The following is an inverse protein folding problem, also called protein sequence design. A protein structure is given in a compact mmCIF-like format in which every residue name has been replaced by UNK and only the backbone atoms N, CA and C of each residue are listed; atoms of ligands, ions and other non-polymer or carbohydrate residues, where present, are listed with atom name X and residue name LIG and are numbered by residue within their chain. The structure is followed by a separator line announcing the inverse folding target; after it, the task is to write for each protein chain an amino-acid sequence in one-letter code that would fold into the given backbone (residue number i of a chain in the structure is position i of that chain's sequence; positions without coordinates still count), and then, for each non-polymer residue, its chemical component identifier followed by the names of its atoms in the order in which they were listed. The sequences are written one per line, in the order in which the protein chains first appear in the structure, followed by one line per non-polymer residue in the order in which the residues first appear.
data_IF_519688239882
#
_entry.id   IF_519688239882
#
_cell.length_a   1.000
_cell.length_b   1.000
_cell.length_c   1.000
_cell.angle_alpha   90.00
_cell.angle_beta   90.00
_cell.angle_gamma   90.00
#
_symmetry.space_group_name_H-M   'P 1'
#
loop_
_entity.id
_entity.type
_entity.pdbx_description
1 polymer ?
#
# COMPACT_ATOMS: atom_id res chain seq x y z
N UNK A 1 26.52 64.69 13.22
CA UNK A 1 26.61 63.54 13.34
C UNK A 1 26.10 62.50 14.05
N UNK A 2 24.89 62.82 15.15
CA UNK A 2 24.25 61.50 15.94
C UNK A 2 23.12 60.96 14.74
N UNK A 3 22.64 61.56 13.83
CA UNK A 3 21.71 61.24 13.10
C UNK A 3 22.43 59.76 11.99
N UNK A 4 23.24 59.97 11.54
CA UNK A 4 23.84 59.21 10.75
C UNK A 4 23.87 58.00 11.75
N UNK A 5 24.27 58.14 12.80
CA UNK A 5 24.87 56.98 13.90
C UNK A 5 23.22 56.13 14.22
N UNK A 6 22.41 56.98 14.60
CA UNK A 6 20.92 55.97 14.83
C UNK A 6 20.54 55.35 13.53
N UNK A 7 20.71 56.01 12.32
CA UNK A 7 20.34 55.21 11.15
C UNK A 7 20.99 54.17 11.10
N UNK A 8 22.12 54.23 11.08
CA UNK A 8 22.80 53.01 10.77
C UNK A 8 23.09 51.75 11.64
N UNK A 9 22.75 52.10 13.15
CA UNK A 9 22.15 51.37 14.21
C UNK A 9 20.67 50.61 14.01
N UNK A 10 19.75 51.31 13.12
CA UNK A 10 18.57 51.10 13.54
C UNK A 10 18.66 49.97 12.04
N UNK A 11 19.16 50.11 10.92
CA UNK A 11 19.43 49.31 9.64
C UNK A 11 20.30 48.14 10.37
N UNK A 12 21.30 48.04 11.19
CA UNK A 12 22.00 47.12 11.22
C UNK A 12 20.98 46.08 12.43
N UNK A 13 19.94 46.59 13.05
CA UNK A 13 19.16 45.70 13.51
C UNK A 13 18.29 45.01 13.11
N UNK A 14 17.96 45.43 11.98
CA UNK A 14 17.03 45.35 11.02
C UNK A 14 17.68 43.91 10.17
N UNK A 15 18.80 44.30 9.73
CA UNK A 15 19.33 43.45 8.87
C UNK A 15 19.81 42.18 9.96
N UNK A 16 20.19 42.34 11.21
CA UNK A 16 20.35 41.25 12.00
C UNK A 16 19.15 40.27 12.60
N UNK A 17 18.28 40.63 12.45
CA UNK A 17 16.67 39.79 12.78
C UNK A 17 16.20 39.45 11.48
N UNK A 18 16.18 39.95 10.07
CA UNK A 18 15.96 39.35 9.15
C UNK A 18 16.89 37.72 8.46
N UNK A 19 18.20 38.20 9.04
CA UNK A 19 19.28 37.03 9.07
C UNK A 19 19.11 36.32 9.99
N UNK A 20 18.89 36.36 11.19
CA UNK A 20 18.18 35.19 12.44
C UNK A 20 16.68 34.27 12.06
N UNK A 21 16.24 35.33 11.05
CA UNK A 21 14.75 34.84 11.20
C UNK A 21 14.85 33.79 9.73
N UNK A 22 16.09 33.82 8.83
CA UNK A 22 16.87 33.64 8.11
C UNK A 22 17.07 31.65 8.02
N UNK A 23 18.06 31.84 9.26
CA UNK A 23 18.45 30.79 9.64
C UNK A 23 17.25 29.95 10.78
N UNK A 24 16.97 30.69 11.41
CA UNK A 24 15.34 29.93 11.92
C UNK A 24 14.48 29.27 10.94
N UNK A 25 14.10 29.68 10.25
CA UNK A 25 13.16 29.37 8.89
C UNK A 25 13.89 28.10 8.23
N UNK A 26 15.08 28.34 8.09
CA UNK A 26 15.56 27.31 7.42
C UNK A 26 16.07 25.66 8.28
N UNK A 27 16.09 26.03 9.64
CA UNK A 27 16.29 25.14 10.42
C UNK A 27 15.30 24.40 10.71
N UNK A 28 14.11 25.13 10.72
CA UNK A 28 12.54 24.51 11.26
C UNK A 28 11.95 23.28 10.14
N UNK A 29 12.60 24.13 8.58
CA UNK A 29 12.24 22.96 7.63
C UNK A 29 13.12 21.86 7.32
N UNK A 30 13.71 21.87 8.70
CA UNK A 30 14.57 20.46 8.16
C UNK A 30 13.96 19.30 8.85
N UNK A 31 12.97 19.51 9.82
CA UNK A 31 12.18 18.43 10.31
C UNK A 31 10.62 18.11 10.22
N UNK A 32 10.51 17.84 8.94
CA UNK A 32 9.52 17.00 8.60
C UNK A 32 9.82 15.86 9.28
N UNK A 33 8.83 15.73 9.76
CA UNK A 33 9.02 13.94 10.99
C UNK A 33 8.73 13.40 9.58
N UNK A 34 10.00 12.38 9.46
CA UNK A 34 9.39 11.18 8.14
C UNK A 34 8.97 10.22 9.26
N UNK A 35 7.91 10.50 8.62
CA UNK A 35 6.97 8.93 9.58
C UNK A 35 7.06 7.98 8.48
N UNK A 36 7.72 6.65 8.63
CA UNK A 36 7.67 5.36 8.27
C UNK A 36 7.12 4.17 9.15
N UNK A 37 5.79 3.69 8.82
CA UNK A 37 4.79 2.52 9.31
C UNK A 37 5.89 1.28 8.87
N UNK A 38 6.22 0.88 7.80
CA UNK A 38 6.48 -0.13 7.00
C UNK A 38 7.25 -0.11 5.85
N UNK A 39 8.44 -0.55 5.44
CA UNK A 39 8.79 -0.72 4.39
C UNK A 39 8.36 -1.09 3.23
N UNK A 40 7.88 -0.79 1.87
CA UNK A 40 7.23 -1.52 0.40
C UNK A 40 7.73 -2.35 0.28
N UNK A 41 6.52 -3.27 0.10
CA UNK A 41 7.40 -4.07 -0.69
C UNK A 41 6.60 -4.68 -2.33
N UNK A 42 7.27 -5.01 -3.13
CA UNK A 42 8.81 -5.85 -2.91
C UNK A 42 9.52 -4.43 -3.17
N UNK A 43 10.63 -5.01 -2.18
CA UNK A 43 11.61 -4.32 -1.03
C UNK A 43 12.33 -3.40 -2.10
N UNK A 44 12.68 -2.19 -2.08
CA UNK A 44 13.18 -1.20 -3.21
C UNK A 44 14.16 -0.48 -2.53
N UNK A 45 15.26 0.56 -2.97
CA UNK A 45 16.38 1.04 -2.00
C UNK A 45 15.57 2.39 -2.58
N UNK A 46 16.12 3.49 -1.11
CA UNK A 46 16.13 4.66 -1.52
C UNK A 46 16.75 5.75 -0.42
N UNK A 47 17.67 6.52 -0.66
CA UNK A 47 18.60 7.09 -0.10
C UNK A 47 18.03 8.23 0.54
N UNK A 48 16.71 8.50 -0.07
CA UNK A 48 16.05 9.81 0.89
C UNK A 48 15.61 9.45 2.47
N UNK A 49 15.07 8.35 2.29
CA UNK A 49 14.40 7.50 3.79
C UNK A 49 15.44 6.34 4.24
N UNK A 50 16.34 5.87 3.84
CA UNK A 50 17.46 5.42 4.01
C UNK A 50 17.64 4.05 3.75
N UNK A 51 17.81 2.85 4.27
CA UNK A 51 18.18 1.74 3.41
C UNK A 51 17.03 1.38 1.96
N UNK A 52 15.95 1.43 2.85
CA UNK A 52 14.83 1.40 1.80
C UNK A 52 13.80 2.14 1.68
N UNK A 53 12.61 1.84 0.89
CA UNK A 53 11.54 3.13 0.66
C UNK A 53 10.11 2.29 1.49
N UNK A 54 9.86 3.61 2.32
CA UNK A 54 8.96 3.03 3.28
C UNK A 54 7.37 3.61 2.83
N UNK A 55 6.61 3.28 3.54
CA UNK A 55 4.98 3.49 3.40
C UNK A 55 5.32 4.73 4.54
N UNK A 56 4.32 6.05 3.86
CA UNK A 56 4.48 7.24 5.15
C UNK A 56 2.95 7.04 5.06
N UNK A 57 1.74 6.54 4.72
CA UNK A 57 1.09 7.14 5.20
C UNK A 57 0.53 6.10 6.16
N UNK A 58 -0.16 5.83 7.42
CA UNK A 58 -0.98 5.36 7.74
C UNK A 58 -2.10 4.05 7.17
N UNK A 59 -3.30 4.66 6.40
CA UNK A 59 -4.13 4.42 5.68
C UNK A 59 -3.30 3.10 4.46
N UNK A 60 -2.02 3.38 3.71
CA UNK A 60 -1.59 2.82 2.99
C UNK A 60 -0.96 1.34 3.54
N UNK A 61 -0.51 1.71 4.88
CA UNK A 61 0.11 0.54 5.39
C UNK A 61 -1.13 -0.52 6.05
N UNK A 62 -1.73 -0.03 6.42
CA UNK A 62 -3.03 -0.88 6.75
C UNK A 62 -4.07 -1.77 5.81
N UNK A 63 -3.70 -0.68 4.64
CA UNK A 63 -4.30 -1.50 3.19
C UNK A 63 -3.15 -2.56 2.94
N UNK A 64 -1.86 -2.83 2.83
CA UNK A 64 -1.02 -3.08 2.35
C UNK A 64 -1.00 -4.53 3.49
N UNK A 65 -1.31 -4.35 4.44
CA UNK A 65 -1.53 -5.26 5.79
C UNK A 65 -2.51 -6.17 5.14
N UNK A 66 -3.54 -5.73 5.16
CA UNK A 66 -4.69 -6.25 4.59
C UNK A 66 -4.71 -7.10 3.23
N UNK A 67 -4.09 -6.32 1.80
CA UNK A 67 -3.97 -7.16 1.46
C UNK A 67 -3.12 -8.52 1.28
N UNK A 68 -1.89 -7.75 2.53
CA UNK A 68 -1.34 -9.04 2.45
C UNK A 68 -2.05 -10.58 3.55
N UNK A 69 -2.69 -10.14 4.22
CA UNK A 69 -4.06 -10.84 4.84
C UNK A 69 -4.50 -12.30 3.71
N UNK A 70 -5.25 -11.69 3.02
CA UNK A 70 -6.08 -11.74 1.75
C UNK A 70 -5.08 -13.13 0.88
N UNK A 71 -4.18 -12.49 0.40
CA UNK A 71 -3.20 -13.60 -0.53
C UNK A 71 -2.48 -14.57 0.10
N UNK A 72 -1.99 -14.24 1.34
CA UNK A 72 -1.46 -15.26 2.83
C UNK A 72 -2.50 -16.80 2.40
N UNK A 73 -1.70 -18.13 2.43
CA UNK A 73 -2.51 -18.84 2.62
C UNK A 73 -2.07 -19.43 4.39
N UNK A 74 -3.27 -19.89 4.93
CA UNK A 74 -2.65 -20.52 6.31
C UNK A 74 -1.69 -21.80 6.52
N UNK A 75 -0.49 -21.84 7.41
CA UNK A 75 0.52 -22.11 7.31
C UNK A 75 1.92 -21.82 6.60
N UNK A 76 1.48 -20.72 5.92
CA UNK A 76 2.92 -19.73 5.17
C UNK A 76 3.64 -19.28 6.36
N UNK A 77 2.90 -18.93 7.33
CA UNK A 77 3.21 -17.85 8.80
C UNK A 77 4.39 -19.09 9.46
N UNK A 78 5.27 -19.33 9.80
CA UNK A 78 5.63 -20.25 10.24
C UNK A 78 5.14 -20.22 12.28
N UNK A 79 4.65 -19.05 12.77
CA UNK A 79 4.55 -18.85 14.03
C UNK A 79 3.20 -18.90 14.66
N UNK A 80 2.17 -18.63 13.37
CA UNK A 80 1.02 -18.41 13.01
C UNK A 80 0.18 -19.38 11.74
N UNK A 81 0.10 -20.31 12.20
CA UNK A 81 -0.31 -21.67 11.10
C UNK A 81 -1.89 -20.94 10.62
N UNK A 82 -2.75 -20.43 11.29
CA UNK A 82 -3.85 -20.18 11.19
C UNK A 82 -3.89 -18.89 10.45
N UNK A 83 -3.00 -17.66 10.29
CA UNK A 83 -3.27 -16.28 9.28
C UNK A 83 -3.18 -16.58 7.93
N UNK A 84 -4.28 -15.94 7.47
CA UNK A 84 -4.11 -16.06 5.94
C UNK A 84 -5.73 -16.41 5.31
N UNK A 85 -6.01 -15.43 5.19
CA UNK A 85 -7.64 -16.09 3.80
C UNK A 85 -7.29 -16.98 3.17
N UNK A 86 -6.39 -17.17 1.96
CA UNK A 86 -5.71 -17.77 0.85
C UNK A 86 -6.74 -17.81 -0.30
N UNK A 87 -6.59 -16.89 -0.66
CA UNK A 87 -7.72 -16.08 -1.93
C UNK A 87 -7.28 -17.34 -3.29
N UNK A 88 -6.12 -17.82 -3.03
CA UNK A 88 -5.55 -18.62 -4.28
C UNK A 88 -6.21 -19.59 -4.55
N UNK A 89 -6.78 -20.03 -3.50
CA UNK A 89 -7.30 -21.49 -3.64
C UNK A 89 -8.57 -21.65 -4.32
N UNK A 90 -9.22 -20.27 -4.35
CA UNK A 90 -10.66 -19.95 -4.84
C UNK A 90 -10.63 -19.90 -6.14
N UNK A 91 -9.57 -19.54 -6.93
CA UNK A 91 -8.58 -19.18 -8.30
C UNK A 91 -9.81 -20.28 -9.77
N UNK A 92 -9.93 -21.60 -9.37
CA UNK A 92 -10.83 -22.53 -9.80
C UNK A 92 -12.11 -23.10 -9.46
N UNK A 93 -12.80 -22.03 -8.64
CA UNK A 93 -13.77 -22.60 -8.11
C UNK A 93 -14.91 -22.55 -8.85
N UNK A 94 -16.13 -23.01 -8.78
CA UNK A 94 -16.98 -22.63 -9.33
C UNK A 94 -17.93 -21.46 -8.86
N UNK A 95 -18.40 -20.89 -9.41
CA UNK A 95 -18.61 -19.45 -9.00
C UNK A 95 -20.57 -19.48 -8.03
N UNK A 96 -21.11 -21.35 -7.85
CA UNK A 96 -21.97 -21.14 -7.27
C UNK A 96 -21.49 -22.40 -6.49
N UNK A 97 -20.12 -22.50 -6.34
CA UNK A 97 -19.62 -23.72 -5.53
C UNK A 97 -20.47 -22.96 -3.67
N UNK A 98 -20.38 -24.38 -3.14
CA UNK A 98 -20.69 -24.29 -1.48
C UNK A 98 -18.92 -22.86 -1.05
N UNK A 99 -18.26 -23.61 -1.73
CA UNK A 99 -16.82 -22.92 -1.04
C UNK A 99 -16.58 -21.52 -0.98
N UNK A 100 -17.08 -20.72 -2.16
CA UNK A 100 -17.29 -19.53 -2.15
C UNK A 100 -18.28 -18.80 -1.27
N UNK A 101 -19.13 -19.40 -1.03
CA UNK A 101 -20.02 -18.96 0.32
C UNK A 101 -18.95 -19.07 1.69
N UNK A 102 -18.28 -19.83 1.80
CA UNK A 102 -17.41 -20.25 3.14
C UNK A 102 -16.49 -19.03 3.34
N UNK A 103 -16.22 -18.36 1.64
CA UNK A 103 -14.98 -17.49 1.76
C UNK A 103 -15.45 -16.40 2.13
N UNK A 104 -16.81 -15.83 2.68
CA UNK A 104 -17.19 -14.76 3.13
C UNK A 104 -16.70 -14.50 4.58
N UNK A 105 -17.50 -15.93 5.58
CA UNK A 105 -16.88 -16.31 6.74
C UNK A 105 -15.25 -16.08 7.18
N UNK A 106 -14.78 -16.83 6.17
CA UNK A 106 -13.48 -16.74 6.51
C UNK A 106 -12.32 -15.40 6.37
N UNK A 107 -12.97 -14.35 5.49
CA UNK A 107 -12.72 -13.62 5.35
C UNK A 107 -13.24 -12.38 6.76
N UNK A 108 -14.34 -12.67 6.92
CA UNK A 108 -14.98 -12.02 8.48
C UNK A 108 -14.07 -12.84 9.63
N UNK A 109 -13.86 -13.50 10.23
CA UNK A 109 -13.30 -14.30 10.77
C UNK A 109 -11.68 -14.06 10.98
N UNK A 110 -10.74 -13.80 9.83
CA UNK A 110 -9.79 -12.79 9.70
C UNK A 110 -9.43 -12.28 10.07
N UNK A 111 -10.61 -11.06 9.53
CA UNK A 111 -10.68 -9.40 10.06
C UNK A 111 -10.78 -9.62 11.84
N UNK A 112 -11.75 -10.05 11.91
CA UNK A 112 -11.87 -9.87 13.77
C UNK A 112 -10.53 -10.64 14.00
N UNK A 113 -9.51 -11.77 13.98
CA UNK A 113 -8.66 -11.94 14.29
C UNK A 113 -7.79 -11.04 14.53
N UNK A 114 -7.19 -10.51 13.03
CA UNK A 114 -5.98 -9.91 12.93
C UNK A 114 -5.62 -8.57 12.65
N UNK A 115 -7.35 -8.13 12.29
CA UNK A 115 -7.16 -6.67 11.15
C UNK A 115 -8.52 -5.66 12.11
N UNK A 116 -9.29 -6.40 13.31
CA UNK A 116 -10.42 -5.77 13.80
C UNK A 116 -9.81 -4.62 14.34
N UNK A 117 -9.43 -3.76 14.77
CA UNK A 117 -8.80 -2.13 14.98
C UNK A 117 -8.79 -1.38 13.71
N UNK A 118 -8.68 -2.09 12.81
CA UNK A 118 -8.07 -1.25 11.57
C UNK A 118 -9.22 -1.27 10.18
N UNK A 119 -9.66 -2.42 10.18
CA UNK A 119 -10.18 -2.61 9.07
C UNK A 119 -12.12 -3.26 9.09
N UNK A 120 -12.78 -3.27 8.31
CA UNK A 120 -14.26 -3.43 8.50
C UNK A 120 -14.89 -3.83 7.02
N UNK A 121 -15.21 -5.40 7.12
CA UNK A 121 -15.75 -5.70 5.76
C UNK A 121 -17.06 -5.16 5.35
N UNK A 122 -17.17 -4.38 4.51
CA UNK A 122 -18.52 -4.12 3.80
C UNK A 122 -19.38 -5.49 2.71
N UNK A 123 -18.80 -5.99 1.79
CA UNK A 123 -19.38 -7.05 0.95
C UNK A 123 -17.63 -7.77 0.48
N UNK A 124 -18.20 -8.61 -0.41
CA UNK A 124 -17.74 -9.86 -0.91
C UNK A 124 -18.48 -10.29 -1.82
N UNK A 125 -18.33 -9.41 -3.30
CA UNK A 125 -19.26 -10.16 -4.54
C UNK A 125 -18.09 -10.88 -5.20
N UNK A 126 -19.29 -12.16 -6.05
CA UNK A 126 -18.93 -12.78 -7.02
C UNK A 126 -18.99 -12.14 -8.53
N UNK A 127 -18.48 -12.31 -9.31
CA UNK A 127 -19.09 -12.83 -10.79
C UNK A 127 -18.30 -13.37 -11.44
N UNK A 128 -18.70 -14.04 -12.42
CA UNK A 128 -18.10 -14.13 -13.93
C UNK A 128 -17.74 -13.42 -14.67
N UNK A 129 -16.01 -13.56 -14.67
CA UNK A 129 -15.16 -12.36 -15.83
C UNK A 129 -15.93 -12.27 -17.60
N UNK A 130 -16.68 -13.32 -17.84
CA UNK A 130 -17.14 -13.31 -19.04
C UNK A 130 -18.83 -13.85 -19.24
N UNK A 131 -19.40 -13.32 -20.05
CA UNK A 131 -20.82 -13.59 -20.43
C UNK A 131 -20.62 -15.04 -21.41
N UNK A 132 -19.62 -15.35 -22.19
CA UNK A 132 -19.02 -16.33 -22.78
C UNK A 132 -17.96 -17.21 -21.89
N UNK A 133 -19.23 -18.26 -21.48
CA UNK A 133 -18.71 -19.22 -19.76
C UNK A 133 -17.17 -19.95 -20.33
N UNK A 134 -16.70 -19.82 -21.10
CA UNK A 134 -15.03 -20.40 -21.54
C UNK A 134 -14.19 -20.25 -20.81
N UNK A 135 -13.95 -19.28 -19.91
CA UNK A 135 -12.62 -18.57 -19.07
C UNK A 135 -13.46 -19.03 -18.17
N UNK A 136 -12.85 -20.03 -16.89
CA UNK A 136 -13.62 -20.73 -15.65
C UNK A 136 -12.69 -19.83 -14.74
N UNK A 137 -12.92 -18.95 -14.69
CA UNK A 137 -11.99 -17.46 -13.80
C UNK A 137 -13.49 -16.35 -12.82
N UNK A 138 -13.20 -16.40 -11.85
CA UNK A 138 -14.17 -15.58 -10.72
C UNK A 138 -13.18 -14.10 -10.42
N UNK A 139 -14.38 -13.04 -10.71
CA UNK A 139 -14.02 -11.89 -10.28
C UNK A 139 -14.50 -12.06 -8.75
N UNK A 140 -13.45 -12.04 -7.98
CA UNK A 140 -14.26 -11.82 -6.17
C UNK A 140 -13.70 -10.11 -6.18
N UNK A 141 -14.44 -9.40 -5.52
CA UNK A 141 -14.46 -8.03 -5.45
C UNK A 141 -14.84 -7.94 -4.15
N UNK A 142 -13.54 -7.96 -2.83
CA UNK A 142 -13.83 -7.06 -1.56
C UNK A 142 -13.95 -5.96 -1.32
N UNK A 143 -15.13 -5.69 -0.84
CA UNK A 143 -14.93 -3.99 -0.42
C UNK A 143 -14.96 -3.65 1.16
N UNK A 144 -14.18 -3.10 1.32
CA UNK A 144 -13.97 -2.78 3.00
C UNK A 144 -13.66 -1.32 3.13
N UNK A 145 -13.68 -1.11 4.46
CA UNK A 145 -13.19 0.12 5.11
C UNK A 145 -12.12 0.35 6.38
N UNK A 146 -11.41 0.78 6.14
CA UNK A 146 -9.91 1.80 6.97
C UNK A 146 -11.01 2.39 8.15
N UNK A 147 -10.94 2.11 9.42
CA UNK A 147 -11.36 2.81 10.46
C UNK A 147 -10.55 3.83 10.97
N UNK A 148 -11.14 4.86 11.26
CA UNK A 148 -10.15 6.43 11.27
C UNK A 148 -9.84 7.25 10.54
N UNK A 149 -10.15 6.67 9.28
CA UNK A 149 -10.08 7.50 7.52
C UNK A 149 -11.33 8.01 6.66
N UNK A 150 -11.23 8.26 6.09
CA UNK A 150 -12.54 8.91 4.88
C UNK A 150 -12.95 6.99 4.31
N UNK A 151 -14.19 6.92 4.22
CA UNK A 151 -13.94 5.50 3.65
C UNK A 151 -13.52 5.18 2.42
N UNK A 152 -12.32 4.60 1.98
CA UNK A 152 -11.77 4.29 0.90
C UNK A 152 -12.66 2.76 0.40
N UNK A 153 -13.42 3.06 -0.78
CA UNK A 153 -13.92 1.43 -1.40
C UNK A 153 -12.45 1.14 -2.12
N UNK A 154 -12.10 0.07 -1.82
CA UNK A 154 -10.67 -0.57 -2.77
C UNK A 154 -11.67 -1.88 -3.00
N UNK A 155 -11.23 -1.96 -4.19
CA UNK A 155 -11.71 -3.37 -5.41
C UNK A 155 -10.69 -4.22 -5.62
N UNK A 156 -10.41 -5.04 -4.56
CA UNK A 156 -9.41 -6.00 -4.74
C UNK A 156 -9.27 -7.11 -5.83
N UNK A 157 -9.50 -7.23 -7.38
CA UNK A 157 -9.57 -8.43 -8.26
C UNK A 157 -8.59 -9.09 -8.07
N UNK A 158 -8.59 -10.98 -8.26
CA UNK A 158 -7.83 -11.74 -7.98
C UNK A 158 -6.69 -11.79 -9.14
N UNK A 159 -7.09 -11.26 -10.31
CA UNK A 159 -6.42 -10.80 -11.51
C UNK A 159 -4.81 -9.85 -11.07
N UNK A 160 -5.07 -8.77 -10.17
CA UNK A 160 -4.42 -8.02 -9.75
C UNK A 160 -2.93 -8.99 -8.94
N UNK A 161 -3.49 -10.23 -8.57
CA UNK A 161 -2.42 -11.33 -7.96
C UNK A 161 -1.64 -11.44 -9.10
N UNK A 162 -2.10 -12.29 -10.38
CA UNK A 162 -1.20 -13.06 -11.01
C UNK A 162 -0.52 -12.00 -12.03
N UNK A 163 -0.79 -10.07 -12.28
CA UNK A 163 -0.81 -8.97 -13.14
C UNK A 163 0.45 -8.82 -12.01
N UNK A 164 0.41 -8.46 -11.11
CA UNK A 164 0.91 -7.79 -9.70
C UNK A 164 2.69 -8.94 -9.91
N UNK A 165 2.74 -9.97 -10.07
CA UNK A 165 4.04 -10.80 -10.43
C UNK A 165 4.94 -9.89 -11.10
N UNK A 166 5.99 -9.45 -11.07
CA UNK A 166 6.51 -9.23 -11.69
C UNK A 166 7.19 -9.93 -13.03
N UNK A 167 6.69 -10.34 -13.84
CA UNK A 167 6.91 -10.49 -15.52
C UNK A 167 8.81 -10.41 -14.87
N UNK A 168 9.26 -11.08 -14.93
CA UNK A 168 10.85 -10.91 -14.49
C UNK A 168 11.39 -10.46 -16.13
N UNK A 169 11.98 -9.01 -15.94
CA UNK A 169 12.55 -8.88 -16.79
C UNK A 169 13.34 -9.24 -18.13
N UNK A 170 13.86 -10.84 -17.27
CA UNK A 170 14.13 -11.90 -18.62
C UNK A 170 13.00 -12.48 -19.44
N UNK A 171 11.90 -12.34 -19.06
CA UNK A 171 10.84 -12.37 -20.12
C UNK A 171 10.38 -11.66 -21.50
N UNK A 172 10.65 -10.16 -20.69
CA UNK A 172 10.74 -9.33 -21.90
C UNK A 172 11.96 -9.29 -22.53
N UNK A 173 13.05 -9.58 -22.42
CA UNK A 173 14.14 -9.54 -23.18
C UNK A 173 14.19 -10.68 -24.27
N UNK A 174 13.50 -12.27 -23.77
CA UNK A 174 13.58 -12.82 -24.35
C UNK A 174 12.51 -12.82 -25.63
N UNK A 175 11.77 -12.22 -25.06
CA UNK A 175 10.76 -11.68 -26.59
C UNK A 175 11.07 -10.71 -27.22
N UNK A 176 12.18 -9.52 -26.87
CA UNK A 176 12.71 -8.75 -27.89
C UNK A 176 14.13 -9.67 -28.58
N UNK A 177 14.47 -10.64 -28.29
CA UNK A 177 15.39 -11.17 -28.87
C UNK A 177 14.72 -12.04 -29.76
N UNK A 178 13.38 -12.42 -29.81
CA UNK A 178 12.69 -13.86 -30.52
C UNK A 178 12.01 -12.61 -31.94
N UNK A 179 11.54 -11.38 -31.23
CA UNK A 179 11.49 -10.67 -32.62
C UNK A 179 12.28 -9.75 -33.01
N UNK A 180 13.76 -9.94 -33.09
CA UNK A 180 15.01 -9.45 -34.18
C UNK A 180 15.29 -10.19 -34.57
N UNK A 181 15.15 -11.23 -34.49
CA UNK A 181 15.38 -13.12 -35.43
C UNK A 181 14.38 -13.24 -36.15
N UNK A 182 12.94 -12.75 -35.91
CA UNK A 182 12.00 -12.98 -36.88
C UNK A 182 12.34 -11.78 -38.03
#
# INVERSE_FOLDING_TARGET
MKFIFQLLFKIRINIWRILKLGTLLSTKIKDIRKIQHQPIFPLRYDGAYGPYTPITTLEESIQKNFEYLLITEPGEWPMEPSLGVGLKRYLFEDYESSELKKLHERIESQIERFANDNVRLLSVDYSPMSKDKDNNYIKIVIRYRILGSRPIETTFTVDDIITKIPKTESVKTLERIIESIS
#
